data_IF_823241063933
#
_entry.id   IF_823241063933
#
_cell.length_a   1.000
_cell.length_b   1.000
_cell.length_c   1.000
_cell.angle_alpha   90.00
_cell.angle_beta   90.00
_cell.angle_gamma   90.00
#
_symmetry.space_group_name_H-M   'P 1'
#
loop_
_entity.id
_entity.type
_entity.pdbx_description
1 polymer ?
#
# COMPACT_ATOMS: atom_id res chain seq x y z
N UNK A 1 17.72 15.06 10.42
CA UNK A 1 16.92 15.01 9.80
C UNK A 1 14.86 14.96 10.03
N UNK A 2 14.94 14.72 11.16
CA UNK A 2 13.53 14.47 11.20
C UNK A 2 12.69 16.24 11.89
N UNK A 3 13.64 17.48 11.60
CA UNK A 3 13.42 18.81 11.94
C UNK A 3 13.04 18.94 10.40
N UNK A 4 13.87 18.47 9.18
CA UNK A 4 13.94 18.83 7.83
C UNK A 4 12.52 18.17 7.50
N UNK A 5 12.22 16.87 7.93
CA UNK A 5 10.77 16.30 7.70
C UNK A 5 9.78 17.55 8.18
N UNK A 6 9.89 18.21 9.54
CA UNK A 6 8.73 19.27 10.04
C UNK A 6 8.59 20.36 9.30
N UNK A 7 9.40 20.86 9.08
CA UNK A 7 9.35 21.55 8.01
C UNK A 7 9.08 21.65 6.38
N UNK A 8 8.61 20.29 6.45
CA UNK A 8 7.99 20.01 4.72
C UNK A 8 6.35 19.36 5.43
N UNK A 9 6.13 19.40 6.80
CA UNK A 9 5.25 18.95 7.02
C UNK A 9 4.67 19.68 8.37
N UNK A 10 4.87 21.17 8.38
CA UNK A 10 4.93 22.13 9.99
C UNK A 10 3.13 22.02 10.36
N UNK A 11 2.41 21.47 9.57
CA UNK A 11 1.03 21.61 9.79
C UNK A 11 0.37 20.65 10.34
N UNK A 12 -1.00 20.67 11.01
CA UNK A 12 -1.94 19.96 11.19
C UNK A 12 -2.30 19.01 9.87
N UNK A 13 -2.19 17.83 10.04
CA UNK A 13 -3.00 16.89 8.66
C UNK A 13 -4.10 17.73 7.97
N UNK A 14 -5.44 18.24 8.91
CA UNK A 14 -6.19 18.88 8.60
C UNK A 14 -5.56 20.18 7.70
N UNK A 15 -5.19 21.27 8.08
CA UNK A 15 -4.16 22.49 7.41
C UNK A 15 -3.61 22.02 6.50
N UNK A 16 -2.94 20.85 6.40
CA UNK A 16 -1.83 20.13 5.24
C UNK A 16 -2.78 19.80 4.19
N UNK A 17 -3.71 19.23 4.57
CA UNK A 17 -4.45 18.81 3.29
C UNK A 17 -5.30 20.02 2.21
N UNK A 18 -5.97 21.32 3.09
CA UNK A 18 -5.89 22.46 2.58
C UNK A 18 -4.69 22.63 1.16
N UNK A 19 -3.37 22.87 1.90
CA UNK A 19 -2.42 22.89 0.92
C UNK A 19 -2.48 22.24 -0.45
N UNK A 20 -2.60 20.88 0.18
CA UNK A 20 -2.33 19.65 -0.88
C UNK A 20 -4.06 19.64 -1.74
N UNK A 21 -5.24 20.22 -1.68
CA UNK A 21 -5.89 20.25 -2.48
C UNK A 21 -5.56 21.87 -2.98
N UNK A 22 -4.77 22.53 -2.81
CA UNK A 22 -4.81 23.77 -4.04
C UNK A 22 -3.82 23.55 -4.80
N UNK A 23 -2.68 22.68 -4.45
CA UNK A 23 -1.29 21.43 -5.08
C UNK A 23 -2.09 20.69 -6.28
N UNK A 24 -2.65 19.79 -5.82
CA UNK A 24 -3.21 18.96 -6.28
C UNK A 24 -4.08 19.29 -7.87
N UNK A 25 -4.76 20.69 -7.29
CA UNK A 25 -5.74 21.21 -8.47
C UNK A 25 -4.99 21.97 -9.65
N UNK A 26 -3.89 22.36 -9.12
CA UNK A 26 -2.96 23.37 -9.97
C UNK A 26 -1.92 21.93 -10.85
N UNK A 27 -2.04 20.80 -9.99
CA UNK A 27 -0.84 19.32 -10.85
C UNK A 27 -2.06 19.16 -12.03
N UNK A 28 -3.48 19.04 -11.40
CA UNK A 28 -4.81 17.89 -12.43
C UNK A 28 -4.60 19.13 -13.31
N UNK A 29 -4.76 20.87 -13.43
CA UNK A 29 -5.05 21.71 -14.26
C UNK A 29 -3.93 21.92 -15.96
N UNK A 30 -2.16 21.39 -14.96
CA UNK A 30 -1.93 21.47 -16.10
C UNK A 30 -1.21 20.31 -16.65
N UNK A 31 -2.04 18.84 -16.45
CA UNK A 31 -2.27 17.68 -16.65
C UNK A 31 -0.90 16.90 -16.84
N UNK A 32 -0.43 16.99 -15.93
CA UNK A 32 1.10 16.72 -15.59
C UNK A 32 1.28 15.14 -15.81
N UNK A 33 2.48 14.57 -15.66
CA UNK A 33 2.96 13.34 -15.65
C UNK A 33 1.84 12.28 -14.76
N UNK A 34 2.11 12.63 -13.75
CA UNK A 34 1.45 12.32 -12.69
C UNK A 34 -0.24 11.86 -13.59
N UNK A 35 -1.21 12.81 -13.45
CA UNK A 35 -1.80 13.07 -13.96
C UNK A 35 -2.74 12.13 -15.68
N UNK A 36 -1.77 11.89 -16.27
CA UNK A 36 -1.52 11.23 -17.36
C UNK A 36 -1.90 9.62 -16.98
N UNK A 37 -0.60 9.28 -16.01
CA UNK A 37 -0.60 7.79 -15.61
C UNK A 37 -1.84 7.78 -14.60
N UNK A 38 -2.37 8.14 -13.98
CA UNK A 38 -3.78 8.19 -13.39
C UNK A 38 -4.18 7.81 -14.03
N UNK A 39 -4.80 8.63 -14.98
CA UNK A 39 -5.86 8.34 -15.75
C UNK A 39 -5.62 6.89 -17.17
N UNK A 40 -4.54 6.78 -17.79
CA UNK A 40 -4.81 5.54 -17.98
C UNK A 40 -5.34 4.65 -17.01
N UNK A 41 -4.37 4.50 -15.88
CA UNK A 41 -4.72 3.33 -14.64
C UNK A 41 -6.16 3.28 -14.77
N UNK A 42 -6.48 4.02 -14.23
CA UNK A 42 -7.68 4.22 -13.82
C UNK A 42 -8.89 3.95 -14.95
N UNK A 43 -8.63 4.07 -15.97
CA UNK A 43 -9.54 3.79 -17.12
C UNK A 43 -9.09 2.67 -17.62
N UNK A 44 -8.25 1.75 -17.29
CA UNK A 44 -7.84 0.25 -17.35
C UNK A 44 -8.99 -0.41 -16.00
N UNK A 45 -8.52 0.01 -14.85
CA UNK A 45 -9.69 -0.79 -14.00
C UNK A 45 -11.07 -0.05 -13.57
N UNK A 46 -11.65 1.04 -14.48
CA UNK A 46 -13.16 1.07 -14.72
C UNK A 46 -13.80 1.29 -16.44
N UNK A 47 -13.00 -0.35 -16.74
CA UNK A 47 -14.07 0.03 -18.71
C UNK A 47 -15.44 0.26 -18.69
N UNK A 48 -15.90 0.07 -17.37
CA UNK A 48 -17.95 0.20 -17.65
C UNK A 48 -18.31 1.31 -17.16
N UNK A 49 -17.32 2.56 -16.83
CA UNK A 49 -17.60 3.66 -16.88
C UNK A 49 -17.37 4.61 -17.65
N UNK A 50 -18.34 5.77 -17.89
CA UNK A 50 -17.95 6.79 -19.23
C UNK A 50 -16.94 7.74 -18.81
N UNK A 51 -16.66 8.98 -19.41
CA UNK A 51 -15.61 9.82 -19.45
C UNK A 51 -15.18 10.40 -18.13
N UNK A 52 -16.83 10.97 -18.05
CA UNK A 52 -16.76 11.87 -16.86
C UNK A 52 -16.48 11.43 -15.49
N UNK A 53 -17.23 10.19 -15.06
CA UNK A 53 -16.86 9.26 -14.11
C UNK A 53 -15.93 9.16 -13.85
N UNK A 54 -14.96 8.54 -14.85
CA UNK A 54 -13.54 8.63 -14.65
C UNK A 54 -12.59 9.96 -14.66
N UNK A 55 -12.79 10.62 -15.23
CA UNK A 55 -12.19 12.26 -14.80
C UNK A 55 -12.49 12.67 -13.67
N UNK A 56 -13.52 12.08 -13.16
CA UNK A 56 -14.27 12.49 -11.40
C UNK A 56 -13.02 12.01 -10.41
N UNK A 57 -12.98 10.25 -10.86
CA UNK A 57 -12.38 9.30 -10.20
C UNK A 57 -10.68 10.07 -10.36
N UNK A 58 -10.47 10.29 -11.70
CA UNK A 58 -8.91 10.84 -11.43
C UNK A 58 -8.56 12.03 -11.15
N UNK A 59 -9.12 13.29 -10.78
CA UNK A 59 -9.35 14.16 -9.71
C UNK A 59 -9.09 14.07 -8.66
N UNK A 60 -10.47 13.47 -8.14
CA UNK A 60 -10.19 12.78 -6.71
C UNK A 60 -8.75 11.71 -6.47
N UNK A 61 -8.08 10.91 -7.18
CA UNK A 61 -7.03 10.43 -7.23
C UNK A 61 -5.73 11.14 -6.91
N UNK A 62 -5.52 12.18 -7.75
CA UNK A 62 -4.79 13.12 -7.71
C UNK A 62 -4.52 13.65 -6.26
N UNK A 63 -5.88 14.30 -5.64
CA UNK A 63 -6.01 14.79 -4.87
C UNK A 63 -5.84 13.71 -3.49
N UNK A 64 -6.04 12.87 -3.11
CA UNK A 64 -5.95 12.04 -2.54
C UNK A 64 -4.20 11.51 -2.39
N UNK A 65 -3.60 11.15 -3.75
CA UNK A 65 -2.32 11.14 -3.46
C UNK A 65 -1.30 11.70 -3.26
N UNK A 66 -1.49 13.72 -3.20
CA UNK A 66 -0.99 14.31 -2.35
C UNK A 66 -0.96 14.39 -1.28
N UNK A 67 -2.54 14.53 -0.56
CA UNK A 67 -2.39 14.17 0.83
C UNK A 67 -1.70 12.57 1.47
N UNK A 68 -1.81 11.93 0.60
CA UNK A 68 -0.94 10.63 1.26
C UNK A 68 0.47 10.91 1.25
N UNK A 69 1.17 11.93 -0.06
CA UNK A 69 2.49 11.95 0.26
C UNK A 69 3.16 13.27 1.68
N UNK A 70 1.78 14.00 1.81
CA UNK A 70 1.58 14.85 3.09
C UNK A 70 1.82 14.28 4.14
N UNK A 71 0.98 12.95 4.29
CA UNK A 71 0.78 12.13 5.59
C UNK A 71 1.93 11.03 5.86
N UNK A 72 3.25 10.73 4.72
CA UNK A 72 4.23 9.81 4.39
C UNK A 72 5.40 11.29 5.23
N UNK A 73 5.28 12.23 4.81
CA UNK A 73 6.21 13.10 5.62
C UNK A 73 5.66 14.05 7.04
N UNK A 74 4.12 13.25 7.11
CA UNK A 74 4.11 13.78 8.57
C UNK A 74 4.06 12.83 9.88
N UNK A 75 3.84 11.33 9.04
CA UNK A 75 4.20 10.27 9.63
C UNK A 75 5.67 10.48 10.38
N UNK A 76 6.87 11.01 9.15
CA UNK A 76 8.13 10.57 9.22
C UNK A 76 8.61 11.84 10.44
N UNK A 77 7.98 12.99 10.42
CA UNK A 77 8.35 13.87 11.20
C UNK A 77 7.44 13.89 12.91
N UNK A 78 6.73 13.18 12.88
CA UNK A 78 5.86 13.34 14.01
C UNK A 78 6.44 12.12 15.22
N UNK A 79 5.69 11.88 16.40
CA UNK A 79 5.82 11.09 17.10
C UNK A 79 4.98 10.05 17.74
N UNK A 80 4.71 8.78 17.76
CA UNK A 80 3.73 7.99 17.86
C UNK A 80 2.55 8.10 18.22
N UNK A 81 2.67 9.34 19.38
CA UNK A 81 1.24 9.45 20.69
C UNK A 81 0.21 10.52 19.48
N UNK A 82 0.62 11.19 18.86
CA UNK A 82 0.56 12.31 17.93
C UNK A 82 -0.58 11.65 16.15
N UNK A 83 0.31 10.33 16.17
CA UNK A 83 -0.09 9.78 15.01
C UNK A 83 -1.03 8.98 14.99
N UNK A 84 -1.51 8.40 16.39
CA UNK A 84 -2.70 7.45 16.74
C UNK A 84 -3.26 7.89 16.87
N UNK A 85 -3.98 9.43 17.28
CA UNK A 85 -4.80 10.21 17.51
C UNK A 85 -5.49 10.52 15.93
N UNK A 86 -5.10 10.04 14.41
CA UNK A 86 -5.04 10.84 13.30
C UNK A 86 -6.06 9.38 12.39
N UNK A 87 -5.98 8.39 12.88
CA UNK A 87 -6.77 7.20 12.59
C UNK A 87 -8.34 7.23 13.66
N UNK A 88 -10.04 7.31 12.70
CA UNK A 88 -10.47 7.54 13.73
C UNK A 88 -11.44 6.37 13.89
N UNK A 89 -11.23 5.36 12.75
CA UNK A 89 -11.89 4.16 13.60
C UNK A 89 -10.99 3.06 12.76
N UNK A 90 -10.95 1.66 12.85
CA UNK A 90 -10.47 0.11 12.68
C UNK A 90 -11.98 -0.48 12.64
N UNK A 91 -12.47 -0.99 11.00
CA UNK A 91 -13.18 -1.74 10.31
C UNK A 91 -12.47 -3.28 10.71
N UNK A 92 -13.28 -4.05 10.80
CA UNK A 92 -13.52 -5.44 11.09
C UNK A 92 -11.93 -6.10 11.56
N UNK A 93 -11.48 -5.22 12.93
CA UNK A 93 -10.43 -5.73 13.44
C UNK A 93 -10.78 -7.19 14.19
N UNK A 94 -11.15 -8.06 14.31
CA UNK A 94 -11.66 -9.03 14.79
C UNK A 94 -10.93 -10.54 13.86
N UNK A 95 -10.31 -10.05 12.50
CA UNK A 95 -10.20 -10.36 11.77
C UNK A 95 -8.50 -10.88 12.22
N UNK A 96 -7.67 -9.92 12.53
CA UNK A 96 -6.61 -9.50 13.32
C UNK A 96 -6.20 -10.13 14.34
N UNK A 97 -7.52 -10.07 15.27
CA UNK A 97 -7.52 -10.55 16.81
C UNK A 97 -7.87 -11.97 17.10
N UNK A 98 -8.35 -12.63 15.92
CA UNK A 98 -9.10 -14.08 15.84
C UNK A 98 -8.60 -14.60 15.60
N UNK A 99 -7.48 -14.27 14.65
CA UNK A 99 -6.57 -15.35 13.48
C UNK A 99 -5.61 -16.11 14.83
N UNK A 100 -5.68 -17.32 14.80
CA UNK A 100 -4.36 -18.12 15.18
C UNK A 100 -3.56 -18.04 14.41
N UNK A 101 -2.32 -17.65 15.15
CA UNK A 101 -0.82 -17.52 14.69
C UNK A 101 0.29 -18.63 15.29
N UNK A 102 0.21 -20.10 15.09
CA UNK A 102 0.78 -21.09 15.08
C UNK A 102 1.74 -20.93 13.97
N UNK A 103 1.45 -20.22 13.13
CA UNK A 103 2.44 -20.59 11.98
C UNK A 103 3.13 -18.74 11.80
N UNK A 104 2.97 -17.85 12.53
CA UNK A 104 2.82 -16.55 12.34
C UNK A 104 1.55 -15.84 11.49
N UNK A 105 1.81 -14.57 10.38
CA UNK A 105 0.51 -14.10 10.28
C UNK A 105 0.97 -13.36 8.97
N UNK A 106 0.76 -13.02 8.09
CA UNK A 106 0.81 -12.11 6.65
C UNK A 106 -0.28 -10.93 6.69
N UNK A 107 -0.23 -10.08 6.80
CA UNK A 107 -0.69 -8.95 6.55
C UNK A 107 -0.72 -8.67 5.33
N UNK A 108 -1.72 -8.70 4.10
CA UNK A 108 -1.65 -8.54 2.71
C UNK A 108 -1.86 -6.85 2.59
N UNK A 109 -1.17 -6.01 2.23
CA UNK A 109 -1.24 -4.76 1.63
C UNK A 109 -1.44 -4.42 -0.05
N UNK A 110 -2.03 -2.77 0.04
CA UNK A 110 -2.01 -2.44 -1.15
C UNK A 110 -1.45 -0.98 -0.89
N UNK A 111 -0.46 -0.20 -1.58
CA UNK A 111 -0.65 1.36 -1.58
C UNK A 111 -1.65 2.17 -1.68
N UNK A 112 -2.71 1.87 -1.13
CA UNK A 112 -3.50 2.80 -0.52
C UNK A 112 -3.36 3.61 0.61
N UNK A 113 -3.60 5.24 0.70
CA UNK A 113 -2.47 5.93 1.31
C UNK A 113 -1.39 5.86 1.63
N UNK A 114 -0.94 6.45 2.89
CA UNK A 114 0.22 6.39 3.47
C UNK A 114 0.82 4.66 4.00
N UNK A 115 1.15 4.23 3.20
CA UNK A 115 1.93 3.06 3.84
C UNK A 115 2.77 2.93 4.90
N UNK A 116 3.77 4.30 5.37
CA UNK A 116 4.13 4.51 6.41
C UNK A 116 3.54 4.61 7.67
N UNK A 117 2.12 5.44 7.02
CA UNK A 117 1.55 5.58 8.33
C UNK A 117 0.03 4.39 8.72
N UNK A 118 -0.13 3.44 8.23
CA UNK A 118 -0.35 2.32 8.56
C UNK A 118 0.48 1.42 8.87
N UNK A 119 1.79 1.11 8.86
CA UNK A 119 2.55 0.44 9.26
C UNK A 119 3.00 1.08 10.74
N UNK A 120 3.07 2.33 10.74
CA UNK A 120 3.13 2.79 11.92
C UNK A 120 1.84 2.67 13.05
N UNK A 121 0.45 2.36 12.31
CA UNK A 121 -0.67 2.03 13.40
C UNK A 121 -0.63 0.55 13.55
N UNK A 122 -0.08 -0.54 12.71
CA UNK A 122 -0.35 -1.91 12.85
C UNK A 122 0.99 -2.17 13.66
N UNK A 123 1.80 -1.51 14.15
CA UNK A 123 2.88 -1.85 14.89
C UNK A 123 3.04 -1.38 16.18
N UNK A 124 1.96 -0.76 16.79
CA UNK A 124 1.49 -0.32 17.91
C UNK A 124 0.80 -1.79 18.93
N UNK A 125 0.67 -2.58 17.93
CA UNK A 125 -0.11 -3.37 18.62
C UNK A 125 0.42 -4.60 18.83
N UNK A 126 1.89 -4.86 17.72
CA UNK A 126 2.64 -6.00 17.84
C UNK A 126 3.96 -5.64 17.19
N UNK A 127 4.98 -6.89 17.29
CA UNK A 127 6.55 -6.10 16.24
C UNK A 127 5.74 -7.02 14.53
N UNK A 128 5.79 -6.17 13.63
CA UNK A 128 5.95 -6.25 12.49
C UNK A 128 7.33 -6.35 11.64
N UNK A 129 7.69 -7.35 10.86
CA UNK A 129 8.51 -7.31 9.70
C UNK A 129 8.21 -7.24 8.43
N UNK A 130 8.56 -6.21 7.78
CA UNK A 130 8.38 -5.82 6.46
C UNK A 130 9.43 -5.88 5.71
N UNK A 131 9.35 -5.55 4.13
CA UNK A 131 10.20 -4.70 3.35
C UNK A 131 9.58 -4.12 2.12
N UNK A 132 11.07 -3.22 2.31
CA UNK A 132 11.15 -1.92 1.59
C UNK A 132 11.84 -2.01 0.15
N UNK A 133 11.23 -1.11 -0.69
CA UNK A 133 12.37 -1.14 -1.81
C UNK A 133 13.16 0.09 -1.43
N UNK A 134 14.78 -0.03 -1.32
CA UNK A 134 15.87 1.26 -0.98
C UNK A 134 15.37 2.49 -1.81
N UNK A 135 15.74 3.72 -1.14
CA UNK A 135 16.00 5.03 -1.67
C UNK A 135 16.97 5.24 -2.17
N UNK A 136 17.08 5.54 -3.68
CA UNK A 136 17.97 5.78 -3.93
C UNK A 136 19.67 6.74 -3.50
N UNK A 137 19.05 7.56 -2.46
CA UNK A 137 19.50 9.02 -1.61
C UNK A 137 19.76 8.29 -0.07
N UNK A 138 21.22 7.41 0.55
CA UNK A 138 21.26 6.58 1.22
C UNK A 138 21.32 7.27 2.38
N UNK A 139 21.73 8.59 2.40
CA UNK A 139 20.61 9.43 3.71
C UNK A 139 19.48 9.48 4.11
N UNK A 140 18.76 9.71 3.20
CA UNK A 140 17.26 9.20 2.92
C UNK A 140 16.76 7.87 3.28
N UNK A 141 17.35 7.33 2.56
CA UNK A 141 17.19 5.54 2.86
C UNK A 141 17.47 5.22 4.61
N UNK A 142 18.38 5.17 5.09
CA UNK A 142 18.81 5.17 6.57
C UNK A 142 17.88 6.37 7.01
N UNK A 143 17.36 6.98 7.38
CA UNK A 143 16.57 8.03 7.92
C UNK A 143 15.31 7.01 7.98
N UNK A 144 14.46 6.93 6.55
CA UNK A 144 13.25 6.19 6.15
C UNK A 144 13.19 4.65 7.21
N UNK A 145 14.28 4.08 7.15
CA UNK A 145 14.58 2.89 7.54
C UNK A 145 14.39 3.18 9.55
N UNK A 146 15.48 3.80 9.96
CA UNK A 146 15.15 4.04 11.17
C UNK A 146 14.08 4.29 11.78
N UNK A 147 13.12 5.34 11.25
CA UNK A 147 11.96 5.99 11.52
C UNK A 147 11.10 4.68 11.69
N UNK A 148 10.99 3.62 10.70
CA UNK A 148 9.78 2.30 10.71
C UNK A 148 10.55 1.45 11.79
N UNK A 149 11.83 0.92 12.03
CA UNK A 149 11.94 0.39 13.28
C UNK A 149 11.89 1.34 14.86
N UNK A 150 12.19 2.39 14.59
CA UNK A 150 11.10 2.86 15.94
C UNK A 150 9.87 3.23 15.82
N UNK A 151 9.16 3.08 15.35
CA UNK A 151 7.53 2.60 15.43
C UNK A 151 7.39 1.01 15.76
N UNK A 152 8.83 0.13 16.22
CA UNK A 152 8.79 -1.20 16.80
C UNK A 152 8.74 -2.25 15.26
N UNK A 153 8.89 -1.63 13.70
CA UNK A 153 8.83 -2.86 13.25
C UNK A 153 10.15 -3.11 13.12
N UNK A 154 10.34 -4.56 12.28
CA UNK A 154 12.10 -4.79 11.45
C UNK A 154 11.46 -4.75 10.27
N UNK A 155 12.53 -3.93 9.68
CA UNK A 155 12.22 -3.37 7.92
C UNK A 155 13.61 -3.93 7.07
N UNK A 156 13.68 -4.55 6.31
CA UNK A 156 14.55 -4.92 5.55
C UNK A 156 14.32 -4.63 4.14
N UNK A 157 15.66 -4.47 3.32
CA UNK A 157 15.34 -4.13 1.69
C UNK A 157 14.84 -5.17 1.01
N UNK A 158 13.91 -5.01 -0.48
CA UNK A 158 13.62 -5.98 -0.81
C UNK A 158 14.48 -6.72 -2.18
N UNK A 159 15.57 -7.36 -1.07
CA UNK A 159 16.05 -8.27 -1.82
C UNK A 159 15.97 -9.82 -1.35
N UNK A 160 17.25 -10.88 -1.49
CA UNK A 160 16.97 -12.36 -1.14
C UNK A 160 17.49 -12.13 0.91
N UNK A 161 17.84 -11.71 0.84
CA UNK A 161 18.25 -11.34 2.19
C UNK A 161 16.54 -10.87 2.94
N UNK A 162 15.99 -9.88 2.75
CA UNK A 162 14.59 -9.81 3.08
C UNK A 162 13.89 -10.46 3.06
N UNK A 163 13.84 -11.53 1.96
CA UNK A 163 12.87 -12.44 1.78
C UNK A 163 13.55 -13.71 2.42
N UNK A 164 14.00 -13.70 2.93
CA UNK A 164 14.75 -14.92 4.19
C UNK A 164 14.15 -14.26 5.49
N UNK A 165 14.21 -13.27 5.60
CA UNK A 165 14.24 -12.59 7.30
C UNK A 165 12.15 -12.55 7.19
N UNK A 166 11.42 -12.16 6.14
CA UNK A 166 9.83 -12.90 6.13
C UNK A 166 9.77 -14.11 6.34
N UNK A 167 10.63 -14.65 5.61
CA UNK A 167 10.65 -16.08 6.03
C UNK A 167 10.56 -16.53 7.44
N UNK A 168 11.87 -16.49 7.85
CA UNK A 168 12.12 -16.76 9.49
C UNK A 168 11.51 -16.03 10.09
N UNK A 169 10.39 -14.95 10.32
CA UNK A 169 9.71 -14.21 10.90
C UNK A 169 8.66 -15.16 10.86
N UNK A 170 8.09 -15.91 10.04
CA UNK A 170 7.08 -16.58 9.81
C UNK A 170 7.09 -17.98 10.36
N UNK A 171 8.40 -18.25 10.33
CA UNK A 171 8.45 -19.75 11.22
C UNK A 171 8.68 -19.33 12.16
N UNK A 172 9.08 -18.39 13.24
CA UNK A 172 8.78 -17.89 14.79
C UNK A 172 7.63 -17.39 15.27
N UNK A 173 6.23 -17.83 14.78
CA UNK A 173 5.11 -17.07 14.86
C UNK A 173 5.36 -15.78 14.52
N UNK A 174 5.75 -14.94 14.43
CA UNK A 174 5.96 -13.28 14.05
C UNK A 174 4.75 -12.96 12.79
N UNK A 175 4.54 -11.98 12.95
CA UNK A 175 3.58 -10.88 11.95
C UNK A 175 4.52 -10.12 10.70
N UNK A 176 4.12 -10.47 9.38
CA UNK A 176 5.06 -9.95 8.14
C UNK A 176 4.13 -9.08 7.62
N UNK A 177 4.43 -8.05 7.21
CA UNK A 177 3.70 -7.07 6.28
C UNK A 177 4.25 -6.68 4.69
N UNK A 178 3.32 -6.88 3.96
CA UNK A 178 4.09 -6.52 2.63
C UNK A 178 2.65 -6.13 1.81
N UNK A 179 2.99 -4.91 1.11
CA UNK A 179 2.11 -4.07 0.19
C UNK A 179 2.67 -4.68 -1.54
N UNK A 180 1.80 -5.89 -2.12
CA UNK A 180 1.83 -6.65 -3.13
C UNK A 180 1.43 -6.07 -4.44
N UNK A 181 1.06 -5.28 -4.46
CA UNK A 181 0.69 -4.06 -5.72
C UNK A 181 1.53 -3.67 -6.37
N UNK A 182 2.59 -3.72 -6.37
CA UNK A 182 3.90 -3.19 -7.15
C UNK A 182 4.62 -4.12 -8.20
N UNK A 183 5.06 -4.10 -9.12
CA UNK A 183 5.27 -4.86 -10.51
C UNK A 183 6.93 -5.16 -9.55
N UNK A 184 6.98 -6.39 -9.72
CA UNK A 184 8.36 -6.92 -8.72
C UNK A 184 9.79 -7.01 -10.10
N UNK A 185 10.97 -7.12 -9.02
CA UNK A 185 12.23 -7.40 -10.36
C UNK A 185 11.99 -8.24 -11.49
N UNK A 186 12.48 -8.36 -12.76
CA UNK A 186 12.64 -9.20 -13.31
C UNK A 186 13.11 -10.52 -12.62
N UNK A 187 12.29 -11.89 -12.47
CA UNK A 187 12.84 -13.06 -12.07
C UNK A 187 11.49 -13.45 -11.11
N UNK A 188 11.70 -12.38 -10.70
CA UNK A 188 10.43 -12.42 -8.79
C UNK A 188 8.93 -12.48 -9.23
N UNK A 189 8.62 -12.45 -10.09
CA UNK A 189 7.13 -12.88 -10.41
C UNK A 189 6.35 -13.41 -11.28
N UNK A 190 5.34 -13.55 -11.82
CA UNK A 190 4.35 -14.22 -12.75
C UNK A 190 3.71 -13.37 -13.72
N UNK A 191 3.15 -13.35 -14.64
CA UNK A 191 1.86 -12.91 -15.31
C UNK A 191 0.53 -13.56 -14.77
N UNK A 192 -0.28 -12.54 -14.25
CA UNK A 192 -1.23 -12.99 -13.53
C UNK A 192 -2.62 -11.58 -14.21
N UNK A 193 -3.55 -12.00 -13.84
CA UNK A 193 -4.99 -10.82 -13.80
C UNK A 193 -4.66 -9.66 -12.85
N UNK A 194 -5.02 -8.30 -13.43
CA UNK A 194 -5.01 -7.32 -12.72
C UNK A 194 -5.71 -6.32 -13.39
N UNK A 195 -7.16 -6.01 -12.76
CA UNK A 195 -8.35 -5.64 -13.52
C UNK A 195 -8.41 -5.14 -15.07
N UNK A 196 -8.71 -7.11 -15.32
CA UNK A 196 -8.66 -7.37 -16.72
C UNK A 196 -7.82 -7.31 -17.44
N UNK A 197 -6.42 -7.09 -17.07
CA UNK A 197 -5.29 -7.19 -18.23
C UNK A 197 -4.02 -8.08 -17.18
N UNK A 198 -3.23 -8.75 -17.83
CA UNK A 198 -2.56 -10.11 -17.52
C UNK A 198 -1.16 -9.00 -17.40
N UNK A 199 -0.76 -8.89 -16.29
CA UNK A 199 0.62 -8.06 -15.58
C UNK A 199 1.32 -9.19 -14.70
N UNK A 200 2.50 -8.14 -14.58
CA UNK A 200 3.69 -8.61 -13.85
C UNK A 200 3.51 -8.43 -12.93
N UNK A 201 2.88 -9.74 -11.77
CA UNK A 201 2.77 -9.52 -10.79
C UNK A 201 3.40 -10.32 -9.54
N UNK A 202 4.16 -9.94 -8.12
CA UNK A 202 4.68 -10.77 -7.16
C UNK A 202 4.24 -11.89 -6.84
N UNK A 203 4.63 -13.30 -6.57
CA UNK A 203 3.96 -14.58 -6.53
C UNK A 203 4.85 -14.71 -4.56
N UNK A 204 5.57 -13.90 -4.10
CA UNK A 204 6.02 -13.63 -3.18
C UNK A 204 5.28 -14.28 -1.88
N UNK A 205 3.89 -13.58 -1.66
CA UNK A 205 3.10 -13.57 -0.85
C UNK A 205 2.29 -14.96 -0.46
N UNK A 206 1.50 -15.60 -1.92
CA UNK A 206 1.17 -17.02 -2.37
C UNK A 206 2.39 -17.65 -1.96
N UNK A 207 3.80 -17.83 -2.63
CA UNK A 207 4.76 -18.51 -1.95
C UNK A 207 4.91 -18.42 -0.52
N UNK A 208 5.21 -17.84 0.09
CA UNK A 208 5.38 -17.56 1.59
C UNK A 208 4.07 -18.53 2.25
N UNK A 209 3.09 -18.01 1.97
CA UNK A 209 1.87 -18.44 2.68
C UNK A 209 2.14 -20.20 2.57
N UNK A 210 1.83 -20.43 1.14
CA UNK A 210 2.40 -22.23 0.85
C UNK A 210 3.15 -22.92 1.89
N UNK A 211 4.72 -21.98 1.84
CA UNK A 211 5.41 -23.14 2.54
C UNK A 211 5.60 -22.78 4.37
N UNK A 212 4.46 -22.04 4.58
CA UNK A 212 4.33 -21.84 6.14
C UNK A 212 3.20 -22.39 6.80
N UNK A 213 2.26 -22.62 6.10
CA UNK A 213 0.87 -22.16 6.01
C UNK A 213 0.34 -20.97 7.41
N UNK A 214 1.27 -20.27 7.79
CA UNK A 214 0.95 -19.11 7.90
C UNK A 214 -0.80 -18.09 7.65
N UNK A 215 -1.90 -17.91 8.04
CA UNK A 215 -2.49 -17.29 7.65
C UNK A 215 -2.76 -15.96 6.85
N UNK A 216 -3.43 -15.23 5.79
CA UNK A 216 -3.41 -14.04 5.55
C UNK A 216 -4.48 -13.22 5.82
N UNK A 217 -4.25 -12.11 6.01
CA UNK A 217 -5.65 -10.78 6.33
C UNK A 217 -4.90 -9.71 5.62
N UNK A 218 -5.73 -9.43 4.57
CA UNK A 218 -5.91 -8.25 4.34
C UNK A 218 -5.94 -6.69 4.99
N UNK A 219 -5.36 -5.88 4.64
CA UNK A 219 -5.33 -4.70 5.36
C UNK A 219 -5.12 -3.45 4.77
N UNK A 220 -5.70 -2.56 4.62
CA UNK A 220 -5.42 -0.97 4.04
C UNK A 220 -5.93 0.26 4.61
N UNK A 221 -5.58 1.26 4.77
CA UNK A 221 -5.76 2.34 4.65
C UNK A 221 -6.43 3.03 4.01
N UNK A 222 -7.80 3.74 4.07
CA UNK A 222 -8.94 4.42 3.64
C UNK A 222 -8.76 5.78 4.34
N UNK A 223 -9.49 6.81 3.29
CA UNK A 223 -10.23 7.87 3.78
C UNK A 223 -11.64 7.73 3.17
N UNK A 224 -12.71 8.21 4.62
CA UNK A 224 -13.86 8.08 4.66
C UNK A 224 -14.05 9.25 3.36
N UNK A 225 -15.20 8.46 2.55
CA UNK A 225 -15.63 9.46 1.24
C UNK A 225 -16.34 10.65 1.66
N UNK A 226 -17.32 10.65 2.65
CA UNK A 226 -17.99 11.60 3.37
C UNK A 226 -17.37 12.57 4.13
N UNK A 227 -16.21 12.61 4.87
CA UNK A 227 -15.71 13.87 5.98
C UNK A 227 -13.92 13.33 5.83
N UNK A 228 -13.44 12.76 5.01
CA UNK A 228 -11.84 12.89 4.78
C UNK A 228 -10.89 12.01 5.93
N UNK A 229 -11.89 11.48 6.69
CA UNK A 229 -11.16 11.15 7.76
C UNK A 229 -10.49 9.82 7.34
N UNK A 230 -9.29 9.35 8.19
CA UNK A 230 -8.57 8.08 7.78
C UNK A 230 -8.72 7.31 8.78
N UNK A 231 -9.18 5.51 8.57
CA UNK A 231 -9.55 4.55 9.00
C UNK A 231 -8.71 3.51 8.30
N UNK A 232 -8.44 2.32 9.54
CA UNK A 232 -7.66 1.06 8.92
C UNK A 232 -9.36 -0.03 8.44
N UNK A 233 -8.99 -0.39 7.89
CA UNK A 233 -10.14 -1.57 7.34
C UNK A 233 -9.00 -3.00 7.07
N UNK A 234 -9.63 -4.21 8.15
CA UNK A 234 -9.05 -5.51 7.64
C UNK A 234 -10.31 -5.60 6.61
N UNK A 235 -9.91 -6.59 5.76
CA UNK A 235 -10.43 -7.42 4.51
C UNK A 235 -11.26 -8.84 4.82
N UNK A 236 -10.14 -9.65 4.09
CA UNK A 236 -10.64 -10.49 3.82
C UNK A 236 -9.67 -11.67 4.93
N UNK A 237 -9.90 -12.52 5.45
CA UNK A 237 -8.85 -13.86 5.58
C UNK A 237 -9.07 -14.84 5.14
N UNK A 238 -7.81 -15.96 4.70
CA UNK A 238 -7.20 -16.53 3.93
C UNK A 238 -6.68 -17.52 4.91
N UNK A 239 -6.95 -18.98 5.07
CA UNK A 239 -6.44 -19.84 5.82
C UNK A 239 -5.74 -21.02 4.96
N UNK A 240 -4.65 -21.63 4.95
CA UNK A 240 -4.25 -22.75 4.09
C UNK A 240 -4.78 -24.25 4.07
N UNK A 241 -5.73 -24.36 5.47
CA UNK A 241 -7.18 -25.39 5.29
C UNK A 241 -8.09 -25.37 4.66
N UNK A 242 -8.68 -24.05 4.17
CA UNK A 242 -9.56 -24.00 3.35
C UNK A 242 -9.12 -24.46 1.91
N UNK A 243 -9.71 -24.97 1.00
CA UNK A 243 -9.27 -26.17 0.00
C UNK A 243 -9.23 -25.32 -1.56
N UNK A 244 -8.99 -23.83 -0.94
CA UNK A 244 -8.92 -22.79 -2.21
C UNK A 244 -7.44 -22.23 -1.88
N UNK A 245 -6.36 -22.66 -2.54
CA UNK A 245 -4.80 -22.28 -2.58
C UNK A 245 -5.21 -21.00 -3.03
N UNK A 246 -4.44 -19.86 -2.07
CA UNK A 246 -4.40 -18.54 -2.05
C UNK A 246 -2.99 -18.64 -3.23
N UNK A 247 -3.29 -18.21 -4.67
CA UNK A 247 -2.31 -17.48 -5.39
C UNK A 247 -2.08 -16.32 -5.93
N UNK A 248 -1.27 -16.21 -6.79
CA UNK A 248 -0.90 -14.43 -7.20
C UNK A 248 -2.76 -13.67 -8.22
N UNK A 249 -3.77 -15.26 -8.27
CA UNK A 249 -4.61 -14.74 -8.89
C UNK A 249 -5.64 -13.87 -7.45
N UNK A 250 -5.94 -14.89 -6.55
CA UNK A 250 -6.25 -14.58 -5.67
C UNK A 250 -5.84 -13.10 -4.81
N UNK A 251 -4.48 -13.29 -4.89
CA UNK A 251 -3.87 -11.73 -4.26
C UNK A 251 -4.72 -10.80 -4.94
N UNK A 252 -4.09 -11.10 -6.22
CA UNK A 252 -4.79 -9.79 -7.31
C UNK A 252 -5.94 -9.20 -7.00
N UNK A 253 -7.12 -9.94 -6.70
CA UNK A 253 -8.85 -9.90 -6.33
C UNK A 253 -8.74 -9.61 -5.50
N UNK A 254 -8.22 -9.92 -4.62
CA UNK A 254 -8.21 -9.15 -2.86
C UNK A 254 -7.25 -7.53 -2.61
N UNK A 255 -6.40 -7.41 -4.00
CA UNK A 255 -5.81 -5.87 -3.70
C UNK A 255 -7.16 -5.15 -4.80
N UNK A 256 -7.50 -5.59 -5.80
CA UNK A 256 -8.82 -4.93 -6.67
C UNK A 256 -9.49 -4.62 -5.24
N UNK A 257 -10.24 -5.56 -4.43
CA UNK A 257 -11.11 -5.31 -3.36
C UNK A 257 -10.98 -4.51 -2.92
N UNK A 258 -9.98 -4.30 -2.28
CA UNK A 258 -9.36 -3.20 -1.18
C UNK A 258 -9.40 -2.07 -1.82
N UNK A 259 -8.76 -1.77 -3.22
CA UNK A 259 -8.46 -0.33 -3.99
C UNK A 259 -10.31 -0.01 -4.36
N UNK A 260 -11.56 -1.07 -4.64
CA UNK A 260 -12.36 -0.57 -5.20
C UNK A 260 -13.20 0.15 -3.70
N UNK A 261 -12.94 -0.09 -2.27
CA UNK A 261 -13.85 0.18 -1.51
C UNK A 261 -13.39 2.14 -1.72
N UNK A 262 -12.30 2.55 -1.58
CA UNK A 262 -12.17 4.05 -2.41
C UNK A 262 -11.31 4.23 -3.65
N UNK A 263 -11.81 4.25 -4.39
CA UNK A 263 -10.63 4.12 -5.59
C UNK A 263 -9.75 5.05 -5.71
N UNK A 264 -10.14 6.48 -5.00
CA UNK A 264 -9.58 7.74 -5.36
C UNK A 264 -8.15 7.42 -4.58
N UNK A 265 -8.28 6.18 -3.20
CA UNK A 265 -7.03 6.05 -2.15
C UNK A 265 -6.21 5.64 -3.12
N UNK A 266 -5.83 4.85 -4.29
CA UNK A 266 -5.10 4.07 -4.19
C UNK A 266 -4.18 4.85 -5.31
N UNK A 267 -2.51 4.38 -4.91
CA UNK A 267 -1.39 4.60 -5.88
C UNK A 267 -1.11 4.94 -7.49
N UNK A 268 -2.95 5.43 -8.48
CA UNK A 268 -2.91 5.50 -9.96
C UNK A 268 -1.51 6.14 -10.33
N UNK A 269 -0.51 6.72 -9.93
CA UNK A 269 0.29 7.62 -10.80
C UNK A 269 1.70 5.99 -10.86
N UNK A 270 1.20 5.36 -10.25
CA UNK A 270 2.51 4.37 -10.41
C UNK A 270 2.03 3.22 -11.51
N UNK A 271 3.10 3.70 -12.49
CA UNK A 271 3.09 2.29 -13.74
C UNK A 271 2.66 0.70 -13.47
N UNK A 272 1.54 0.44 -12.90
CA UNK A 272 1.50 -0.72 -12.72
C UNK A 272 1.17 -1.80 -13.90
N UNK A 273 0.84 -1.41 -15.08
CA UNK A 273 0.42 -1.56 -16.15
C UNK A 273 2.12 -2.15 -16.90
N UNK A 274 2.88 -1.45 -16.79
CA UNK A 274 4.08 -1.34 -17.34
C UNK A 274 4.59 -2.86 -18.66
N UNK A 275 4.17 -4.05 -17.41
CA UNK A 275 4.75 -5.23 -17.46
C UNK A 275 3.38 -6.38 -18.17
N UNK A 276 2.72 -6.69 -19.42
CA UNK A 276 2.16 -6.96 -19.72
C UNK A 276 2.73 -8.64 -20.28
N UNK A 277 2.09 -9.18 -20.62
CA UNK A 277 2.30 -10.89 -21.13
C UNK A 277 2.19 -10.94 -22.53
N UNK A 278 1.81 -9.20 -23.45
CA UNK A 278 0.90 -9.51 -24.87
C UNK A 278 2.33 -8.62 -25.15
N UNK A 279 2.58 -8.85 -26.38
CA UNK A 279 3.74 -7.38 -27.38
C UNK A 279 3.09 -5.83 -27.70
N UNK A 280 2.02 -5.90 -26.44
CA UNK A 280 1.42 -4.59 -26.46
C UNK A 280 2.19 -3.15 -26.20
N UNK A 281 1.86 -2.23 -27.43
CA UNK A 281 3.26 -1.00 -27.15
C UNK A 281 2.55 -0.92 -26.01
N UNK A 282 3.55 -0.33 -25.14
CA UNK A 282 3.71 -0.01 -23.83
C UNK A 282 2.77 1.23 -23.72
N UNK A 283 1.54 1.13 -23.16
CA UNK A 283 0.50 1.94 -22.96
C UNK A 283 0.94 3.45 -22.02
N UNK A 284 2.18 3.50 -21.27
CA UNK A 284 2.51 4.94 -21.08
C UNK A 284 3.52 5.48 -22.05
N UNK A 285 3.95 5.46 -22.67
CA UNK A 285 3.91 5.66 -24.41
C UNK A 285 3.55 7.09 -24.87
#
# INVERSE_FOLDING_TARGET
>A
MRLFFYFLSPFSLRLGYFFCDLISSIIFALNTKLVKISRINIKIANQEKNKSDIEDIVKRSVKESIRSYYETLFCLSRNQNTLSKKIFKVENRYLFSQTKRNFGLILLSAHNRSVDLLLNQLTKQEQITAIFKPIKIGFLNDFVRKNRQRSGSKVFETNLKGVKELFSALQKGEIIAMAADQVPAQGMGIYENFFGKNVYTTNLIPSLHARTNAPIVSVAMHSDITNGRLYIRYGAKYLYSDNNTFDAKAMNKEIETMININPADYNWEYKRFKKQQTNEKNIYK
#
